data_IF_989871803981
#
_entry.id   IF_989871803981
#
_cell.length_a   1.000
_cell.length_b   1.000
_cell.length_c   1.000
_cell.angle_alpha   90.00
_cell.angle_beta   90.00
_cell.angle_gamma   90.00
#
_symmetry.space_group_name_H-M   'P 1'
#
loop_
_entity.id
_entity.type
_entity.pdbx_description
1 polymer ?
#
# COMPACT_ATOMS: atom_id res chain seq x y z
N UNK A 1 14.58 -0.45 -21.22
CA UNK A 1 14.60 -1.11 -20.22
C UNK A 1 13.30 -1.09 -19.29
N UNK A 2 12.76 -2.19 -19.21
CA UNK A 2 11.64 -1.90 -18.69
C UNK A 2 11.20 -1.80 -17.02
N UNK A 3 10.53 -1.46 -15.93
CA UNK A 3 10.61 -1.89 -14.76
C UNK A 3 9.51 -2.28 -14.28
N UNK A 4 8.98 -3.42 -13.49
CA UNK A 4 7.49 -3.88 -13.19
C UNK A 4 6.73 -2.20 -12.41
N UNK A 5 5.42 -2.38 -12.53
CA UNK A 5 5.26 -1.26 -12.03
C UNK A 5 4.84 -1.74 -10.27
N UNK A 6 4.56 -2.41 -10.06
CA UNK A 6 3.90 -2.78 -8.67
C UNK A 6 5.26 -3.54 -8.55
N UNK A 7 5.63 -3.14 -6.99
CA UNK A 7 6.68 -4.02 -6.53
C UNK A 7 5.78 -4.50 -4.70
N UNK A 8 6.20 -6.16 -4.37
CA UNK A 8 5.24 -6.46 -3.34
C UNK A 8 5.98 -7.08 -2.49
N UNK A 9 5.53 -7.06 -0.99
CA UNK A 9 6.10 -7.71 -0.48
C UNK A 9 5.03 -8.66 0.85
N UNK A 10 4.96 -9.83 1.26
CA UNK A 10 4.59 -9.82 2.32
C UNK A 10 4.86 -11.03 3.58
N UNK A 11 4.42 -10.50 5.08
CA UNK A 11 5.07 -11.12 6.09
C UNK A 11 3.86 -11.62 7.20
N UNK A 12 4.31 -11.82 7.73
CA UNK A 12 3.37 -12.86 8.85
C UNK A 12 4.05 -12.49 10.30
N UNK A 13 3.11 -11.37 11.80
CA UNK A 13 3.36 -10.94 12.83
C UNK A 13 3.46 -12.29 13.57
N UNK A 14 3.79 -12.49 14.78
CA UNK A 14 4.07 -13.06 15.88
C UNK A 14 2.65 -13.57 16.63
N UNK A 15 1.85 -12.70 16.14
CA UNK A 15 0.29 -12.27 16.53
C UNK A 15 -0.33 -13.11 15.67
N UNK A 16 -0.37 -13.38 14.26
CA UNK A 16 -0.93 -14.12 13.77
C UNK A 16 -1.10 -13.02 12.13
N UNK A 17 -1.27 -12.11 12.39
CA UNK A 17 -1.79 -10.93 11.41
C UNK A 17 -0.52 -10.75 10.26
N UNK A 18 -1.29 -10.29 9.07
CA UNK A 18 -0.33 -10.46 7.62
C UNK A 18 -0.10 -9.32 7.00
N UNK A 19 0.98 -8.58 6.78
CA UNK A 19 1.29 -7.55 6.61
C UNK A 19 1.47 -7.29 4.93
N UNK A 20 1.60 -6.56 4.82
CA UNK A 20 1.70 -6.33 2.87
C UNK A 20 2.17 -5.07 2.59
N UNK A 21 3.29 -4.94 2.36
CA UNK A 21 4.07 -3.82 1.80
C UNK A 21 3.82 -3.76 0.00
N UNK A 22 3.20 -2.76 -0.48
CA UNK A 22 2.79 -2.63 -2.06
C UNK A 22 3.44 -1.31 -2.14
N UNK A 23 4.31 -1.56 -3.66
CA UNK A 23 4.83 -0.60 -3.86
C UNK A 23 4.31 0.46 -5.72
N UNK A 24 3.89 1.38 -5.59
CA UNK A 24 3.69 1.63 -6.86
C UNK A 24 4.43 2.43 -7.16
N UNK A 25 5.30 2.01 -8.70
CA UNK A 25 6.37 2.92 -9.36
C UNK A 25 5.55 3.65 -9.92
N UNK A 26 4.80 3.48 -11.02
CA UNK A 26 3.81 4.53 -12.10
C UNK A 26 4.23 5.71 -11.12
N UNK A 27 4.43 7.06 -11.57
CA UNK A 27 4.53 8.27 -11.16
C UNK A 27 3.56 8.72 -11.74
N UNK A 28 2.29 8.27 -12.57
CA UNK A 28 1.15 8.58 -12.87
C UNK A 28 -0.11 8.20 -12.51
N UNK A 29 0.56 6.90 -13.02
CA UNK A 29 -1.08 6.04 -13.06
C UNK A 29 -1.39 5.64 -11.41
N UNK A 30 -2.09 5.42 -10.85
CA UNK A 30 -3.28 4.33 -10.10
C UNK A 30 -3.16 2.96 -10.34
N UNK A 31 -2.95 2.43 -9.37
CA UNK A 31 -2.83 0.90 -9.74
C UNK A 31 -4.00 -0.10 -9.06
N UNK A 32 -4.52 -0.47 -9.71
CA UNK A 32 -5.61 -1.02 -9.05
C UNK A 32 -5.37 -3.02 -8.99
N UNK A 33 -5.53 -3.88 -8.18
CA UNK A 33 -5.30 -5.41 -8.02
C UNK A 33 -6.42 -5.73 -6.90
N UNK A 34 -6.45 -6.83 -7.03
CA UNK A 34 -7.18 -7.69 -6.66
C UNK A 34 -6.83 -9.68 -6.62
N UNK A 35 -6.51 -9.92 -5.32
CA UNK A 35 -5.57 -11.30 -4.91
C UNK A 35 -6.24 -11.69 -3.74
N UNK A 36 -5.43 -13.10 -4.08
CA UNK A 36 -6.52 -14.47 -3.06
C UNK A 36 -5.39 -14.57 -2.26
N UNK A 37 -5.18 -14.94 -1.00
CA UNK A 37 -4.46 -14.88 0.27
C UNK A 37 -4.81 -16.47 0.89
N UNK A 38 -4.51 -17.36 -0.19
CA UNK A 38 -4.88 -18.92 0.49
C UNK A 38 -3.65 -19.14 1.88
N UNK A 39 -4.56 -19.96 2.64
CA UNK A 39 -4.27 -20.43 3.76
C UNK A 39 -4.26 -18.90 5.23
N UNK A 40 -4.58 -17.97 4.08
CA UNK A 40 -4.94 -16.75 5.35
C UNK A 40 -6.42 -16.27 5.42
N UNK A 41 -6.65 -16.21 6.95
CA UNK A 41 -8.14 -16.29 7.31
C UNK A 41 -7.61 -14.62 7.82
N UNK A 42 -8.57 -14.00 7.71
CA UNK A 42 -8.61 -12.44 7.96
C UNK A 42 -10.18 -11.65 7.86
N UNK A 43 -10.44 -10.88 8.92
CA UNK A 43 -11.66 -10.04 9.05
C UNK A 43 -11.72 -8.79 8.20
N UNK A 44 -10.39 -8.02 8.91
CA UNK A 44 -10.48 -6.83 8.68
C UNK A 44 -9.01 -6.24 7.92
N UNK A 45 -9.26 -5.01 7.69
CA UNK A 45 -8.14 -4.55 6.85
C UNK A 45 -7.53 -3.19 6.92
N UNK A 46 -6.35 -2.72 7.56
CA UNK A 46 -6.03 -1.34 8.03
C UNK A 46 -4.96 -0.72 7.39
N UNK A 47 -4.72 0.20 6.70
CA UNK A 47 -3.52 0.78 6.20
C UNK A 47 -3.22 1.77 6.12
N UNK A 48 -2.08 2.41 5.61
CA UNK A 48 -1.11 3.17 6.09
C UNK A 48 -0.27 3.87 4.17
N UNK A 49 -0.15 4.83 4.22
CA UNK A 49 0.13 5.14 2.72
C UNK A 49 0.90 5.92 2.54
N UNK A 50 2.43 6.30 2.19
CA UNK A 50 3.49 7.40 2.28
C UNK A 50 3.04 7.94 0.24
N UNK A 51 2.83 9.15 0.03
CA UNK A 51 2.87 9.78 -1.18
C UNK A 51 2.75 10.82 -1.51
N UNK A 52 2.68 11.77 -2.38
CA UNK A 52 3.11 13.12 -2.97
C UNK A 52 2.52 13.35 -4.22
N UNK A 53 2.44 14.74 -3.96
CA UNK A 53 2.08 15.89 -5.19
C UNK A 53 2.96 15.36 -6.87
N UNK A 54 4.86 15.21 -6.22
CA UNK A 54 5.59 15.17 -7.15
C UNK A 54 6.60 14.05 -6.58
N UNK A 55 7.18 12.91 -7.42
CA UNK A 55 8.34 12.37 -7.02
C UNK A 55 9.04 12.80 -6.76
N UNK A 56 9.70 14.40 -6.80
CA UNK A 56 10.76 15.08 -6.38
C UNK A 56 10.59 15.87 -5.04
N UNK A 57 9.14 15.51 -4.98
CA UNK A 57 8.76 16.22 -2.76
C UNK A 57 9.74 15.46 -1.96
N UNK A 58 10.24 16.82 -1.15
CA UNK A 58 10.89 15.99 0.09
C UNK A 58 10.09 17.14 1.56
N UNK A 59 10.99 16.98 2.38
CA UNK A 59 10.59 17.64 3.79
C UNK A 59 12.01 18.79 3.55
N UNK A 60 11.67 20.22 4.34
CA UNK A 60 12.33 20.99 4.51
C UNK A 60 12.02 21.46 6.08
N UNK A 61 13.14 22.05 6.61
CA UNK A 61 12.66 23.00 7.69
C UNK A 61 11.22 23.61 7.96
N UNK A 62 11.60 24.58 6.86
CA UNK A 62 10.22 25.24 6.63
C UNK A 62 8.36 24.69 6.09
N UNK A 63 9.38 23.36 5.67
CA UNK A 63 8.01 22.56 5.10
C UNK A 63 7.89 20.89 5.56
N UNK A 64 7.95 20.62 7.45
CA UNK A 64 8.81 19.34 7.19
C UNK A 64 7.49 18.19 7.23
N UNK A 65 6.40 18.62 6.84
CA UNK A 65 5.42 17.71 6.47
C UNK A 65 4.53 17.31 5.51
N UNK A 66 5.38 17.69 4.22
CA UNK A 66 4.76 17.64 2.85
C UNK A 66 4.96 16.11 2.41
N UNK A 67 5.76 15.43 3.27
CA UNK A 67 5.88 13.96 2.82
C UNK A 67 5.29 12.83 4.52
N UNK A 68 4.48 12.93 4.57
CA UNK A 68 4.13 11.69 5.84
C UNK A 68 3.17 11.03 5.64
N UNK A 69 3.22 10.11 6.33
CA UNK A 69 2.52 8.82 6.43
C UNK A 69 0.27 9.23 6.59
N UNK A 70 -0.03 8.71 5.97
CA UNK A 70 -1.34 9.37 6.46
C UNK A 70 -2.44 7.55 6.08
N UNK A 71 -3.44 7.87 6.87
CA UNK A 71 -4.32 6.64 6.83
C UNK A 71 -4.77 6.24 5.40
N UNK A 72 -4.58 4.61 5.39
CA UNK A 72 -5.05 4.41 3.32
C UNK A 72 -6.49 3.51 4.06
N UNK A 73 -7.47 3.95 3.34
CA UNK A 73 -8.54 3.15 2.94
C UNK A 73 -8.88 2.44 1.86
N UNK A 74 -7.84 2.50 0.50
CA UNK A 74 -8.14 2.27 -0.61
C UNK A 74 -8.19 0.37 -0.48
N UNK A 75 -7.89 0.03 0.82
CA UNK A 75 -8.02 -1.32 0.56
C UNK A 75 -9.56 -1.96 0.87
N UNK A 76 -9.92 -2.90 0.62
CA UNK A 76 -11.40 -3.74 0.97
C UNK A 76 -10.98 -5.21 0.76
N UNK A 77 -12.19 -5.97 1.72
CA UNK A 77 -12.97 -7.08 1.70
C UNK A 77 -13.78 -7.54 0.83
N UNK A 78 -13.06 -8.12 -0.44
CA UNK A 78 -14.57 -8.44 -1.74
C UNK A 78 -14.47 -10.08 -1.55
N UNK A 79 -15.57 -10.60 -0.86
CA UNK A 79 -15.60 -11.91 -0.83
C UNK A 79 -14.41 -12.53 0.04
N UNK A 80 -13.58 -13.80 -0.77
CA UNK A 80 -12.32 -13.71 -0.03
C UNK A 80 -11.23 -12.98 -0.46
N UNK A 81 -11.54 -12.14 -1.10
CA UNK A 81 -10.22 -11.87 -1.96
C UNK A 81 -9.69 -10.25 -1.25
N UNK A 82 -8.60 -9.99 -1.23
CA UNK A 82 -8.41 -8.76 -1.04
C UNK A 82 -8.05 -7.73 -2.50
N UNK A 83 -9.27 -6.39 -2.05
CA UNK A 83 -9.07 -5.64 -3.30
C UNK A 83 -7.99 -4.37 -2.70
N UNK A 84 -7.25 -3.96 -3.72
CA UNK A 84 -6.85 -2.45 -3.37
C UNK A 84 -6.41 -1.71 -4.52
N UNK A 85 -6.36 -0.50 -4.29
CA UNK A 85 -6.36 0.50 -5.43
C UNK A 85 -5.09 1.55 -4.35
N UNK A 86 -4.21 1.28 -5.30
CA UNK A 86 -3.20 2.25 -5.38
C UNK A 86 -2.85 3.19 -6.02
N UNK A 87 -2.61 4.72 -4.91
CA UNK A 87 -1.91 5.59 -5.71
C UNK A 87 -0.52 5.93 -6.84
N UNK A 88 -0.98 6.75 -7.88
CA UNK A 88 0.45 6.91 -8.46
C UNK A 88 1.69 7.19 -7.20
N UNK A 89 3.04 6.90 -7.59
CA UNK A 89 4.30 6.95 -6.97
C UNK A 89 3.62 6.75 -5.26
N UNK A 90 3.35 5.62 -4.97
CA UNK A 90 3.26 5.46 -3.88
C UNK A 90 3.87 4.38 -3.00
N UNK A 91 3.60 3.82 -1.58
CA UNK A 91 4.13 2.97 -0.98
C UNK A 91 3.23 2.86 0.42
N UNK A 92 2.39 1.64 0.58
CA UNK A 92 1.07 1.63 0.86
C UNK A 92 1.26 0.25 2.08
N UNK A 93 1.21 0.46 3.65
CA UNK A 93 1.66 -0.84 4.25
C UNK A 93 0.01 -1.55 4.77
N UNK A 94 -0.32 -2.55 4.73
CA UNK A 94 -1.55 -2.93 4.75
C UNK A 94 -1.34 -4.28 6.21
N UNK A 95 -2.58 -4.09 6.84
CA UNK A 95 -2.51 -5.06 7.82
C UNK A 95 -3.57 -5.56 8.21
N UNK A 96 -3.72 -6.87 7.72
CA UNK A 96 -4.85 -8.03 8.04
C UNK A 96 -5.02 -9.12 8.90
N UNK A 97 -6.04 -8.70 9.48
CA UNK A 97 -6.50 -9.64 10.70
C UNK A 97 -7.78 -10.05 10.71
#
# INVERSE_FOLDING_TARGET
>A
EKIPALNASASKDKNGAVHLSLVNLDPKNALTLETALPGVSWKTVTGRVLTSASVSDYNTFDKPNTIKLAAFAGAKKRGDKLAVTLPAKSVVVLELK
#
